data_IF_992675372278
#
_entry.id   IF_992675372278
#
_cell.length_a   1.000
_cell.length_b   1.000
_cell.length_c   1.000
_cell.angle_alpha   90.00
_cell.angle_beta   90.00
_cell.angle_gamma   90.00
#
_symmetry.space_group_name_H-M   'P 1'
#
loop_
_entity.id
_entity.type
_entity.pdbx_description
1 polymer ?
#
# COMPACT_ATOMS: atom_id res chain seq x y z
N UNK A 1 4.77 -8.93 -62.72
CA UNK A 1 3.86 -7.74 -61.65
C UNK A 1 5.34 -7.71 -60.32
N UNK A 2 5.58 -6.52 -60.28
CA UNK A 2 6.61 -5.71 -59.69
C UNK A 2 7.07 -6.47 -58.57
N UNK A 3 8.40 -7.25 -58.48
CA UNK A 3 9.18 -7.70 -57.29
C UNK A 3 9.20 -6.34 -56.49
N UNK A 4 8.28 -6.05 -55.69
CA UNK A 4 9.62 -5.21 -54.21
C UNK A 4 9.35 -6.59 -53.27
N UNK A 5 10.87 -6.84 -53.29
CA UNK A 5 11.05 -7.60 -51.87
C UNK A 5 11.40 -6.18 -51.18
N UNK A 6 10.27 -5.84 -50.40
CA UNK A 6 10.50 -4.60 -49.34
C UNK A 6 10.48 -5.38 -48.34
N UNK A 7 10.92 -6.27 -47.63
CA UNK A 7 11.27 -6.60 -46.47
C UNK A 7 12.40 -5.98 -45.54
N UNK A 8 11.83 -4.47 -45.37
CA UNK A 8 12.45 -3.87 -44.28
C UNK A 8 12.35 -4.56 -42.63
N UNK A 9 13.23 -4.72 -42.25
CA UNK A 9 13.25 -5.39 -40.78
C UNK A 9 12.28 -4.28 -40.32
N UNK A 10 11.93 -4.09 -39.72
CA UNK A 10 10.80 -3.35 -38.44
C UNK A 10 11.72 -4.21 -37.47
N UNK A 11 12.50 -3.12 -36.62
CA UNK A 11 12.88 -3.23 -35.53
C UNK A 11 12.24 -3.37 -34.56
N UNK A 12 11.04 -3.82 -34.07
CA UNK A 12 10.40 -4.30 -32.98
C UNK A 12 11.79 -4.08 -31.62
N UNK A 13 11.87 -2.58 -31.21
CA UNK A 13 12.61 -2.59 -30.05
C UNK A 13 12.97 -1.79 -28.86
N UNK A 14 10.82 -1.44 -28.68
CA UNK A 14 10.15 -0.44 -27.61
C UNK A 14 10.12 -1.40 -26.55
N UNK A 15 10.48 -1.17 -25.71
CA UNK A 15 10.17 -1.15 -24.22
C UNK A 15 10.30 -0.76 -23.24
N UNK A 16 9.24 -0.34 -22.00
CA UNK A 16 8.71 0.68 -21.36
C UNK A 16 9.59 0.27 -19.84
N UNK A 17 9.97 1.31 -19.45
CA UNK A 17 10.84 0.74 -17.60
C UNK A 17 10.17 0.47 -17.06
N UNK A 18 10.38 -0.40 -15.92
CA UNK A 18 9.81 -1.39 -15.25
C UNK A 18 9.36 -0.04 -14.23
N UNK A 19 7.67 -0.59 -13.86
CA UNK A 19 6.89 0.38 -12.65
C UNK A 19 7.31 -0.35 -11.26
N UNK A 20 8.11 -0.95 -11.06
CA UNK A 20 8.54 -1.77 -9.73
C UNK A 20 7.36 -2.05 -8.68
N UNK A 21 6.40 -2.67 -9.30
CA UNK A 21 4.92 -2.97 -8.94
C UNK A 21 5.60 -4.22 -8.09
N UNK A 22 4.37 -4.89 -7.51
CA UNK A 22 4.84 -6.20 -6.25
C UNK A 22 4.47 -5.54 -4.67
N UNK A 23 4.78 -7.15 -4.09
CA UNK A 23 4.67 -7.04 -2.83
C UNK A 23 5.69 -5.87 -2.19
N UNK A 24 5.82 -5.01 -1.32
CA UNK A 24 6.52 -4.47 -0.21
C UNK A 24 6.61 -4.63 1.30
N UNK A 25 5.59 -5.22 1.89
CA UNK A 25 5.16 -5.85 3.52
C UNK A 25 4.83 -7.67 3.12
N UNK A 26 5.74 -8.07 3.74
CA UNK A 26 5.12 -9.84 3.62
C UNK A 26 4.40 -9.91 5.05
N UNK A 27 3.61 -11.28 5.04
CA UNK A 27 3.10 -11.87 5.92
C UNK A 27 3.76 -11.73 6.95
N UNK A 28 3.58 -11.80 8.15
CA UNK A 28 4.32 -11.19 9.79
C UNK A 28 5.28 -10.45 9.70
N UNK A 29 5.44 -9.26 8.96
CA UNK A 29 6.19 -8.20 9.06
C UNK A 29 5.46 -7.01 9.66
N UNK A 30 5.85 -6.05 10.23
CA UNK A 30 4.94 -4.78 11.11
C UNK A 30 4.37 -3.67 10.33
N UNK A 31 3.43 -3.00 9.97
CA UNK A 31 2.97 -1.86 9.01
C UNK A 31 2.96 -0.92 9.70
N UNK A 32 3.43 0.27 9.93
CA UNK A 32 2.88 1.47 10.01
C UNK A 32 1.77 1.81 9.60
N UNK A 33 0.64 2.93 10.23
CA UNK A 33 -0.41 3.34 9.16
C UNK A 33 0.25 4.07 8.36
N UNK A 34 -0.49 4.30 6.83
CA UNK A 34 0.23 4.50 5.44
C UNK A 34 1.30 4.03 4.89
N UNK A 35 1.79 2.75 5.55
CA UNK A 35 2.45 2.23 4.81
C UNK A 35 2.05 1.25 3.77
N UNK A 36 2.43 1.44 2.75
CA UNK A 36 2.32 0.29 1.24
C UNK A 36 2.86 -1.13 1.52
N UNK A 37 1.62 -1.76 1.14
CA UNK A 37 1.71 -3.36 1.20
C UNK A 37 2.25 -3.61 0.19
N UNK A 38 1.24 -3.20 -0.63
CA UNK A 38 1.17 -3.67 -2.17
C UNK A 38 1.08 -2.68 -3.36
N UNK A 39 2.27 -2.50 -4.69
CA UNK A 39 1.82 -2.18 -5.49
C UNK A 39 1.44 -3.31 -6.70
N UNK A 40 -0.15 -2.93 -7.20
CA UNK A 40 -0.43 -3.31 -8.40
C UNK A 40 -0.92 -3.03 -9.26
N UNK A 41 -0.95 -3.85 -10.39
CA UNK A 41 -2.38 -3.49 -11.56
C UNK A 41 -3.44 -4.46 -11.54
N UNK A 42 -4.75 -3.58 -11.50
CA UNK A 42 -5.82 -4.61 -10.92
C UNK A 42 -5.58 -4.70 -9.84
N UNK A 43 -6.77 -5.53 -8.96
CA UNK A 43 -6.75 -6.33 -7.62
C UNK A 43 -6.74 -7.38 -7.57
N UNK A 44 -4.99 -8.21 -7.67
CA UNK A 44 -4.43 -9.34 -7.54
C UNK A 44 -4.91 -9.57 -6.14
N UNK A 45 -4.56 -8.76 -5.05
CA UNK A 45 -5.61 -8.92 -3.72
C UNK A 45 -6.10 -7.95 -3.42
N UNK A 46 -6.82 -8.38 -2.66
CA UNK A 46 -8.66 -7.57 -2.15
C UNK A 46 -7.62 -6.90 -0.53
N UNK A 47 -8.70 -5.59 -0.53
CA UNK A 47 -8.43 -5.43 1.31
C UNK A 47 -9.33 -5.78 2.07
N UNK A 48 -8.25 -6.26 3.28
CA UNK A 48 -9.58 -6.92 3.84
C UNK A 48 -9.16 -5.86 5.22
N UNK A 49 -9.24 -5.95 6.66
CA UNK A 49 -9.40 -5.46 7.53
C UNK A 49 -8.24 -4.61 7.71
N UNK A 50 -8.92 -3.32 8.27
CA UNK A 50 -7.20 -2.02 8.43
C UNK A 50 -6.35 -1.95 7.31
N UNK A 51 -7.02 -2.28 5.96
CA UNK A 51 -6.19 -2.18 4.84
C UNK A 51 -7.23 -1.47 3.67
N UNK A 52 -6.36 -0.39 3.30
CA UNK A 52 -7.07 1.07 2.34
C UNK A 52 -6.53 0.35 0.91
N UNK A 53 -7.28 0.97 -0.02
CA UNK A 53 -7.37 0.82 -1.39
C UNK A 53 -6.97 2.02 -2.26
N UNK A 54 -5.77 2.28 -2.78
CA UNK A 54 -6.09 3.75 -3.54
C UNK A 54 -6.63 3.55 -4.88
N UNK A 55 -6.41 4.74 -5.79
CA UNK A 55 -6.69 4.79 -6.98
C UNK A 55 -6.57 4.30 -7.94
N UNK A 56 -4.80 3.71 -8.25
CA UNK A 56 -4.55 2.54 -9.05
C UNK A 56 -3.82 1.34 -8.34
N UNK A 57 -5.19 0.63 -7.74
CA UNK A 57 -4.89 -0.09 -6.84
C UNK A 57 -3.96 -0.70 -6.12
N UNK A 58 -3.32 0.72 -5.01
CA UNK A 58 -2.42 0.26 -4.07
C UNK A 58 -2.76 0.04 -2.68
N UNK A 59 -2.52 -1.29 -2.40
CA UNK A 59 -2.94 -1.63 -0.56
C UNK A 59 -1.97 -0.93 -0.11
N UNK A 60 -2.58 -0.04 1.49
CA UNK A 60 -1.80 0.35 2.31
C UNK A 60 -2.57 0.03 3.47
N UNK A 61 -1.64 0.58 4.67
CA UNK A 61 -2.43 0.19 6.09
C UNK A 61 -2.83 1.42 6.27
N UNK A 62 -3.83 0.85 7.15
CA UNK A 62 -4.87 2.04 7.88
C UNK A 62 -4.41 2.32 9.20
N UNK A 63 -3.76 0.83 9.97
CA UNK A 63 -3.37 0.77 11.26
C UNK A 63 -2.45 0.27 11.80
N UNK A 64 -1.03 0.80 12.55
CA UNK A 64 -0.25 0.04 12.99
C UNK A 64 -0.43 -1.62 13.02
N UNK A 65 -0.02 -2.50 13.03
CA UNK A 65 0.16 -3.73 13.59
C UNK A 65 0.81 -5.05 12.66
N UNK A 66 0.59 -5.95 12.18
CA UNK A 66 1.30 -6.94 12.03
C UNK A 66 0.31 -7.55 10.08
N UNK A 67 0.98 -7.63 9.20
CA UNK A 67 0.27 -7.84 7.86
C UNK A 67 0.24 -9.25 7.97
N UNK A 68 -1.18 -10.04 7.31
CA UNK A 68 -1.58 -10.93 7.27
C UNK A 68 -2.09 -11.37 6.04
N UNK A 69 -1.72 -12.49 5.33
CA UNK A 69 -2.55 -12.44 3.68
C UNK A 69 -3.44 -13.87 4.30
N UNK A 70 -4.23 -13.90 3.97
CA UNK A 70 -5.31 -14.78 3.90
C UNK A 70 -5.64 -15.34 2.57
N UNK A 71 -6.10 -16.65 2.02
CA UNK A 71 -6.80 -17.38 1.30
C UNK A 71 -8.36 -16.75 1.43
N UNK A 72 -8.87 -16.51 0.45
CA UNK A 72 -10.66 -16.45 0.35
C UNK A 72 -11.27 -16.90 -1.00
N UNK A 73 -12.70 -17.32 -0.82
CA UNK A 73 -13.25 -18.18 -1.57
C UNK A 73 -12.97 -17.34 -3.20
N UNK A 74 -12.87 -18.56 -3.74
CA UNK A 74 -12.66 -18.26 -5.92
C UNK A 74 -10.97 -17.79 -5.39
N UNK A 75 -10.44 -18.24 -5.00
CA UNK A 75 -9.23 -18.14 -5.24
C UNK A 75 -8.49 -16.81 -4.99
N UNK A 76 -9.36 -15.78 -4.54
CA UNK A 76 -9.48 -14.54 -4.17
C UNK A 76 -8.03 -14.58 -2.68
N UNK A 77 -7.17 -13.12 -2.82
CA UNK A 77 -5.85 -13.24 -2.08
C UNK A 77 -6.81 -12.11 -0.86
N UNK A 78 -6.74 -11.77 0.30
CA UNK A 78 -7.14 -10.85 1.08
C UNK A 78 -5.56 -10.55 1.76
N UNK A 79 -5.67 -9.12 2.40
CA UNK A 79 -4.86 -8.41 2.84
C UNK A 79 -4.79 -8.14 4.12
N UNK A 80 -4.98 -9.04 5.78
CA UNK A 80 -5.47 -7.62 7.00
C UNK A 80 -4.86 -7.67 7.38
N UNK A 81 -5.04 -6.22 8.03
CA UNK A 81 -3.95 -6.20 9.64
C UNK A 81 -4.23 -6.59 10.65
N UNK A 82 -3.81 -7.31 11.37
CA UNK A 82 -3.73 -7.53 12.80
C UNK A 82 -3.36 -6.45 13.65
N UNK A 83 -3.39 -5.28 14.83
CA UNK A 83 -3.38 -4.98 15.08
C UNK A 83 -2.63 -5.18 16.19
N UNK A 84 -1.11 -5.10 16.49
CA UNK A 84 -1.05 -5.20 17.40
C UNK A 84 -0.96 -4.37 18.30
N UNK A 85 -2.18 -4.89 19.49
CA UNK A 85 -2.72 -4.16 20.41
C UNK A 85 -2.44 -2.72 21.15
N UNK A 86 -2.86 -1.37 21.23
CA UNK A 86 -2.51 -0.80 21.39
C UNK A 86 -1.95 -0.92 22.78
N UNK A 87 -0.43 -0.96 22.85
CA UNK A 87 0.77 -0.30 24.11
C UNK A 87 0.09 0.73 24.44
N UNK A 88 -0.86 0.68 25.33
CA UNK A 88 -0.57 2.33 26.06
C UNK A 88 0.22 2.71 26.54
N UNK A 89 0.11 4.20 25.64
CA UNK A 89 1.21 5.74 26.03
C UNK A 89 -0.44 6.33 25.02
N UNK A 90 -0.90 7.74 25.27
CA UNK A 90 -1.11 7.98 27.03
C UNK A 90 -1.90 9.34 27.10
N UNK A 91 -3.22 9.22 27.47
CA UNK A 91 -4.04 10.61 27.91
C UNK A 91 -3.30 10.96 28.45
N UNK A 92 -2.43 12.62 27.38
CA UNK A 92 -1.74 13.15 28.33
C UNK A 92 -2.62 14.44 28.09
N UNK A 93 -3.94 14.52 29.54
CA UNK A 93 -4.91 15.43 29.53
C UNK A 93 -3.70 16.50 30.06
N UNK A 94 -3.93 18.22 30.45
CA UNK A 94 -3.31 19.59 30.56
C UNK A 94 -1.97 19.93 30.15
N UNK A 95 -1.95 21.17 29.52
CA UNK A 95 -2.58 22.14 30.29
C UNK A 95 -2.63 23.07 29.00
N UNK A 96 -3.98 23.92 29.28
CA UNK A 96 -4.39 25.36 29.43
C UNK A 96 -3.82 25.93 30.01
N UNK A 97 -2.72 27.12 29.43
CA UNK A 97 -2.60 27.67 30.19
C UNK A 97 -3.52 29.00 30.88
N UNK A 98 -3.48 29.26 32.01
CA UNK A 98 -4.55 30.09 33.16
C UNK A 98 -3.45 31.26 32.38
N UNK A 99 -4.15 32.77 33.00
CA UNK A 99 -3.94 33.79 32.07
C UNK A 99 -2.35 34.13 33.57
N UNK A 100 -1.50 35.02 33.17
CA UNK A 100 -0.80 35.59 33.84
C UNK A 100 -1.20 36.66 33.66
N UNK A 101 -2.17 37.73 33.96
CA UNK A 101 -1.73 39.23 34.53
C UNK A 101 -1.08 39.82 35.17
N UNK A 102 -0.49 41.10 35.20
CA UNK A 102 0.25 42.16 35.69
C UNK A 102 1.94 41.78 35.53
N UNK A 103 2.22 43.03 35.00
CA UNK A 103 3.02 44.08 35.60
C UNK A 103 3.59 44.86 34.16
N UNK A 104 3.89 46.71 34.51
CA UNK A 104 3.51 47.13 35.08
C UNK A 104 3.34 48.60 34.66
#
# INVERSE_FOLDING_TARGET
MAHKKGVGSSKNGRDSHSKRLGVKLFGGQSAIAGNIIIRQRGTKHHPGKNVGLGKDYTLFALVDGVVKFRPGRNSRSYVDIIPAGPSAVETAPVAVAPAATAEA
#
